data_IF_065396160561
#
_entry.id   IF_065396160561
#
_cell.length_a   1.000
_cell.length_b   1.000
_cell.length_c   1.000
_cell.angle_alpha   90.00
_cell.angle_beta   90.00
_cell.angle_gamma   90.00
#
_symmetry.space_group_name_H-M   'P 1'
#
loop_
_entity.id
_entity.type
_entity.pdbx_description
1 polymer ?
#
# COMPACT_ATOMS: atom_id res chain seq x y z
N UNK A 1 28.44 2.16 21.45
CA UNK A 1 29.03 1.70 19.93
C UNK A 1 29.65 2.59 18.81
N UNK A 2 30.50 3.10 18.35
CA UNK A 2 30.60 4.31 17.05
C UNK A 2 30.74 3.61 15.93
N UNK A 3 29.27 4.01 15.07
CA UNK A 3 29.77 4.06 14.28
C UNK A 3 30.68 4.76 13.08
N UNK A 4 31.52 3.96 12.48
CA UNK A 4 32.49 4.19 11.91
C UNK A 4 31.86 5.00 10.08
N UNK A 5 31.76 5.83 10.04
CA UNK A 5 31.25 6.00 8.01
C UNK A 5 32.42 6.45 7.29
N UNK A 6 33.35 5.64 6.93
CA UNK A 6 33.94 5.12 5.30
C UNK A 6 33.39 6.16 4.53
N UNK A 7 34.09 7.35 3.91
CA UNK A 7 33.60 7.73 2.97
C UNK A 7 34.18 7.66 1.37
N UNK A 8 33.97 6.88 1.20
CA UNK A 8 34.65 6.17 -0.33
C UNK A 8 34.54 7.40 -1.36
N UNK A 9 35.65 8.09 -1.44
CA UNK A 9 35.70 8.81 -2.52
C UNK A 9 36.38 8.11 -3.72
N UNK A 10 35.56 8.29 -4.82
CA UNK A 10 35.99 7.45 -6.19
C UNK A 10 36.92 8.90 -6.78
N UNK A 11 38.00 8.59 -6.62
CA UNK A 11 38.39 9.72 -7.54
C UNK A 11 38.85 9.27 -9.14
N UNK A 12 38.35 9.51 -10.02
CA UNK A 12 37.92 9.06 -11.35
C UNK A 12 40.09 9.12 -11.91
N UNK A 13 40.12 7.75 -12.29
CA UNK A 13 41.08 7.70 -12.44
C UNK A 13 41.77 8.47 -13.83
N UNK A 14 42.74 8.80 -13.57
CA UNK A 14 43.40 9.46 -14.81
C UNK A 14 44.10 8.34 -15.27
N UNK A 15 43.26 7.58 -16.08
CA UNK A 15 44.00 6.76 -17.16
C UNK A 15 43.16 7.60 -18.66
N UNK A 16 44.08 7.92 -19.68
CA UNK A 16 44.24 7.47 -21.22
C UNK A 16 43.67 6.33 -21.66
N UNK A 17 42.36 6.52 -21.89
CA UNK A 17 42.01 5.70 -22.94
C UNK A 17 40.47 5.95 -24.39
N UNK A 18 40.38 5.81 -24.98
CA UNK A 18 39.58 5.82 -26.14
C UNK A 18 37.75 5.52 -25.70
N UNK A 19 37.31 6.48 -26.44
CA UNK A 19 35.98 7.19 -26.53
C UNK A 19 34.96 5.83 -26.01
N UNK A 20 35.28 4.58 -25.83
CA UNK A 20 34.25 3.40 -26.00
C UNK A 20 34.12 3.11 -24.58
N UNK A 21 35.32 3.77 -23.51
CA UNK A 21 35.32 2.87 -21.79
C UNK A 21 34.18 4.38 -21.23
N UNK A 22 33.71 5.33 -21.62
CA UNK A 22 32.78 6.11 -21.36
C UNK A 22 31.25 5.68 -20.69
N UNK A 23 30.70 5.00 -21.77
CA UNK A 23 29.56 4.53 -21.25
C UNK A 23 29.15 3.34 -19.87
N UNK A 24 30.29 2.58 -19.55
CA UNK A 24 30.47 1.30 -18.86
C UNK A 24 30.45 2.20 -17.23
N UNK A 25 31.26 3.04 -17.41
CA UNK A 25 31.32 3.88 -15.81
C UNK A 25 30.35 4.88 -15.38
N UNK A 26 29.48 5.54 -16.56
CA UNK A 26 28.42 5.75 -16.33
C UNK A 26 27.46 5.03 -15.16
N UNK A 27 26.96 4.00 -15.88
CA UNK A 27 26.23 2.77 -15.48
C UNK A 27 26.64 2.51 -14.35
N UNK A 28 28.16 2.11 -13.86
CA UNK A 28 28.63 1.53 -12.69
C UNK A 28 28.43 2.65 -11.24
N UNK A 29 28.84 3.88 -11.73
CA UNK A 29 28.38 5.12 -10.62
C UNK A 29 27.06 5.33 -10.68
N UNK A 30 26.31 5.33 -11.70
CA UNK A 30 24.48 5.04 -11.60
C UNK A 30 23.68 3.83 -10.76
N UNK A 31 24.45 2.92 -10.73
CA UNK A 31 24.01 1.81 -9.86
C UNK A 31 24.57 1.58 -8.96
N UNK A 32 25.94 2.52 -8.75
CA UNK A 32 26.31 2.50 -7.08
C UNK A 32 25.48 3.61 -6.45
N UNK A 33 25.04 4.80 -6.94
CA UNK A 33 24.32 5.74 -6.36
C UNK A 33 22.76 5.70 -6.02
N UNK A 34 22.26 4.64 -6.99
CA UNK A 34 21.09 4.04 -6.73
C UNK A 34 20.63 2.96 -5.43
N UNK A 35 22.17 1.97 -5.67
CA UNK A 35 22.42 1.16 -4.16
C UNK A 35 22.75 1.56 -3.02
N UNK A 36 23.20 3.21 -2.87
CA UNK A 36 23.97 3.36 -1.90
C UNK A 36 22.44 4.26 -1.32
N UNK A 37 21.96 4.77 -2.25
CA UNK A 37 20.25 5.30 -1.61
C UNK A 37 19.16 4.55 -1.46
N UNK A 38 19.26 3.50 -1.37
CA UNK A 38 18.29 2.39 -1.03
C UNK A 38 18.36 2.36 0.80
N UNK A 39 17.36 2.92 1.17
CA UNK A 39 16.58 2.88 2.43
C UNK A 39 16.72 1.30 2.94
N UNK A 40 17.80 0.58 3.35
CA UNK A 40 17.70 -0.48 3.89
C UNK A 40 15.88 -0.89 4.54
N UNK A 41 15.64 -1.90 3.94
CA UNK A 41 13.90 -2.76 4.04
C UNK A 41 14.95 -3.12 5.26
N UNK A 42 14.04 -3.13 6.28
CA UNK A 42 13.64 -4.03 7.36
C UNK A 42 12.34 -5.19 7.08
N UNK A 43 12.63 -6.37 6.61
CA UNK A 43 11.38 -7.14 6.99
C UNK A 43 10.61 -7.30 8.04
N UNK A 44 9.59 -7.40 8.05
CA UNK A 44 8.53 -7.89 9.29
C UNK A 44 9.26 -9.32 9.61
N UNK A 45 8.89 -9.28 10.66
CA UNK A 45 8.88 -10.56 11.62
C UNK A 45 7.57 -11.05 11.26
N UNK A 46 7.67 -12.53 11.08
CA UNK A 46 6.26 -13.26 11.13
C UNK A 46 5.83 -13.67 12.31
N UNK A 47 6.26 -13.02 13.77
CA UNK A 47 6.41 -13.46 15.30
C UNK A 47 4.62 -12.88 15.40
N UNK A 48 4.27 -11.65 15.02
CA UNK A 48 3.19 -10.61 15.30
C UNK A 48 3.01 -10.68 16.81
N UNK A 49 4.14 -10.19 17.28
CA UNK A 49 3.70 -9.91 18.79
C UNK A 49 2.60 -8.35 18.93
N UNK A 50 1.72 -8.49 18.90
CA UNK A 50 0.73 -6.82 19.39
C UNK A 50 1.97 -6.41 20.02
N UNK A 51 1.59 -4.59 19.71
CA UNK A 51 1.97 -3.93 20.68
C UNK A 51 0.95 -3.47 21.66
N UNK A 52 1.14 -4.35 22.68
CA UNK A 52 0.27 -4.17 23.79
C UNK A 52 -0.05 -2.81 24.44
N UNK A 53 -0.55 -1.84 23.76
CA UNK A 53 -0.07 -0.57 24.67
C UNK A 53 -1.56 -0.23 25.91
N UNK A 54 -1.33 -1.05 27.13
CA UNK A 54 -2.14 -0.98 28.32
C UNK A 54 -3.32 0.02 28.10
N UNK A 55 -4.50 -0.21 28.48
CA UNK A 55 -5.42 0.03 27.93
C UNK A 55 -6.91 -0.50 27.38
N UNK A 56 -7.74 -0.46 27.85
CA UNK A 56 -9.28 -1.05 27.39
C UNK A 56 -9.34 -1.31 25.86
N UNK A 57 -8.22 -0.25 24.97
CA UNK A 57 -8.18 -0.64 23.07
C UNK A 57 -6.79 -0.62 22.97
N UNK A 58 -6.74 -1.90 22.53
CA UNK A 58 -5.19 -2.18 21.82
C UNK A 58 -5.11 -1.26 20.38
N UNK A 59 -5.80 -0.70 19.90
CA UNK A 59 -5.93 0.49 18.82
C UNK A 59 -5.44 1.64 19.05
N UNK A 60 -5.22 2.05 18.37
CA UNK A 60 -4.66 4.02 17.73
C UNK A 60 -6.27 4.15 17.46
N UNK A 61 -7.27 5.11 18.42
CA UNK A 61 -8.45 5.20 17.72
C UNK A 61 -8.23 6.19 16.47
N UNK A 62 -9.24 5.81 15.57
CA UNK A 62 -9.12 6.48 14.22
C UNK A 62 -10.93 7.21 14.62
N UNK A 63 -11.71 6.23 14.18
CA UNK A 63 -13.37 6.49 13.71
C UNK A 63 -13.91 5.04 13.05
N UNK A 64 -15.09 4.97 12.98
CA UNK A 64 -15.69 3.95 12.04
C UNK A 64 -15.56 3.53 10.59
N UNK A 65 -14.98 4.05 10.29
CA UNK A 65 -14.29 4.21 8.44
C UNK A 65 -13.22 3.88 8.30
N UNK A 66 -12.19 3.59 9.56
CA UNK A 66 -10.50 3.07 9.47
C UNK A 66 -10.75 1.97 8.42
N UNK A 67 -10.80 2.45 6.74
CA UNK A 67 -10.55 1.28 5.80
C UNK A 67 -9.10 1.12 5.66
N UNK A 68 -8.42 2.23 5.33
CA UNK A 68 -7.51 2.04 4.62
C UNK A 68 -5.94 2.97 5.52
N UNK A 69 -4.90 2.71 4.62
CA UNK A 69 -3.84 2.97 6.03
C UNK A 69 -2.41 3.37 4.81
N UNK A 70 -1.67 4.49 4.37
CA UNK A 70 -0.90 4.79 3.85
C UNK A 70 0.44 5.16 4.56
N UNK A 71 1.82 4.90 4.35
CA UNK A 71 2.79 5.03 4.64
C UNK A 71 3.62 6.99 4.09
N UNK A 72 3.77 7.89 4.54
CA UNK A 72 4.58 9.55 3.67
C UNK A 72 5.79 9.05 4.25
N UNK A 73 6.49 8.64 3.57
CA UNK A 73 8.41 8.64 3.87
C UNK A 73 8.59 9.98 4.06
N UNK A 74 8.40 10.94 2.95
CA UNK A 74 8.95 12.81 3.20
C UNK A 74 8.33 13.24 4.11
N UNK A 75 7.14 12.95 4.86
CA UNK A 75 6.84 13.76 6.07
C UNK A 75 7.13 12.83 7.31
N UNK A 76 7.26 11.67 7.30
CA UNK A 76 7.44 10.86 8.44
C UNK A 76 5.77 10.48 9.06
N UNK A 77 5.21 10.12 8.34
CA UNK A 77 3.61 10.05 8.85
C UNK A 77 2.88 8.78 8.31
N UNK A 78 1.91 8.78 8.84
CA UNK A 78 1.09 7.50 8.64
C UNK A 78 0.01 8.36 8.40
N UNK A 79 -1.07 7.83 7.21
CA UNK A 79 -2.16 8.64 6.86
C UNK A 79 -3.44 7.39 6.56
N UNK A 80 -4.59 7.17 7.85
CA UNK A 80 -5.52 6.42 7.40
C UNK A 80 -7.12 7.25 7.04
N UNK A 81 -7.47 6.80 6.16
CA UNK A 81 -9.15 6.83 6.14
C UNK A 81 -10.29 7.22 7.42
N UNK A 82 -10.94 7.82 7.46
CA UNK A 82 -12.16 7.93 8.57
C UNK A 82 -13.08 9.00 7.80
N UNK A 83 -13.87 8.18 6.67
CA UNK A 83 -14.65 8.62 6.68
C UNK A 83 -14.72 9.64 5.41
N UNK A 84 -15.17 10.79 5.16
CA UNK A 84 -15.27 11.66 4.57
C UNK A 84 -13.50 12.85 4.92
N UNK A 85 -12.93 12.02 5.78
CA UNK A 85 -11.44 12.66 5.94
C UNK A 85 -10.17 11.58 6.85
N UNK A 86 -9.39 12.03 6.21
CA UNK A 86 -8.05 11.75 6.63
C UNK A 86 -6.83 11.97 7.99
N UNK A 87 -6.70 11.20 8.15
CA UNK A 87 -6.17 11.26 9.84
C UNK A 87 -5.20 11.12 9.54
N UNK A 88 -4.60 12.08 10.48
CA UNK A 88 -2.70 11.98 10.28
C UNK A 88 -2.16 11.42 11.63
N UNK A 89 -1.57 10.91 11.65
CA UNK A 89 -0.43 10.17 12.61
C UNK A 89 1.00 10.28 12.72
N UNK A 90 1.36 10.35 13.96
CA UNK A 90 2.77 10.10 14.02
C UNK A 90 3.69 8.78 13.72
N UNK A 91 4.46 8.50 13.13
CA UNK A 91 5.03 7.15 12.67
C UNK A 91 6.31 6.98 13.58
N UNK A 92 6.45 6.05 13.91
CA UNK A 92 7.87 5.77 14.89
C UNK A 92 9.22 5.17 14.18
N UNK A 93 9.86 4.92 14.88
CA UNK A 93 11.08 4.06 14.23
C UNK A 93 11.61 2.91 14.27
N UNK A 94 10.99 2.59 16.19
CA UNK A 94 11.13 1.66 16.62
C UNK A 94 9.70 1.29 17.57
N UNK A 95 9.12 -0.17 17.40
CA UNK A 95 8.41 -0.54 18.18
C UNK A 95 8.07 -0.16 19.76
N UNK A 96 9.08 0.31 20.51
CA UNK A 96 9.55 0.90 21.67
C UNK A 96 9.12 2.49 21.85
N UNK A 97 9.44 3.00 20.74
CA UNK A 97 8.88 4.41 20.85
C UNK A 97 7.17 4.08 20.63
N UNK A 98 6.82 3.54 20.45
CA UNK A 98 5.17 3.14 20.92
C UNK A 98 4.71 2.71 22.09
N UNK A 99 5.33 1.70 22.67
CA UNK A 99 5.06 1.45 24.01
C UNK A 99 5.58 2.36 25.02
N UNK A 100 6.55 3.14 25.17
CA UNK A 100 7.26 3.99 25.65
C UNK A 100 5.74 5.28 26.04
N UNK A 101 4.96 5.41 25.13
CA UNK A 101 3.77 6.25 24.89
C UNK A 101 4.68 7.74 24.67
N UNK A 102 5.67 8.11 24.05
CA UNK A 102 6.21 8.96 23.62
C UNK A 102 5.41 9.62 22.64
N UNK A 103 4.97 8.62 21.60
CA UNK A 103 4.03 8.86 20.33
C UNK A 103 2.43 8.85 20.86
N UNK A 104 2.04 10.23 20.80
CA UNK A 104 0.34 10.37 21.34
C UNK A 104 -0.32 9.19 20.20
N UNK A 105 -1.97 8.48 20.69
CA UNK A 105 -2.43 7.79 20.17
C UNK A 105 -3.70 8.65 19.64
N UNK A 106 -3.40 9.57 19.23
CA UNK A 106 -4.19 10.27 18.40
C UNK A 106 -3.89 10.66 17.55
N UNK A 107 -4.41 10.78 16.55
CA UNK A 107 -4.49 12.01 15.15
C UNK A 107 -3.74 12.92 15.50
N UNK A 108 -2.72 13.90 14.68
CA UNK A 108 -2.46 14.61 15.00
C UNK A 108 -3.26 16.29 14.54
N UNK A 109 -3.64 16.02 13.49
CA UNK A 109 -5.12 16.34 12.87
C UNK A 109 -5.71 15.70 12.13
N UNK A 110 -6.92 15.83 11.89
CA UNK A 110 -7.40 15.63 10.37
C UNK A 110 -7.83 16.23 9.65
N UNK A 111 -7.75 15.82 7.70
CA UNK A 111 -8.63 16.84 7.19
C UNK A 111 -9.63 16.49 6.58
N UNK A 112 -10.72 17.13 6.17
CA UNK A 112 -12.34 16.48 5.59
C UNK A 112 -11.87 17.51 4.52
N UNK A 113 -12.59 16.43 3.43
CA UNK A 113 -13.15 16.68 1.99
C UNK A 113 -14.26 16.74 1.72
N UNK A 114 -14.73 17.74 1.23
CA UNK A 114 -16.29 18.51 1.55
C UNK A 114 -16.99 17.52 0.63
N UNK A 115 -16.09 16.97 -0.86
CA UNK A 115 -16.58 16.83 -1.53
C UNK A 115 -16.83 14.84 -1.85
N UNK A 116 -16.65 14.40 -0.88
CA UNK A 116 -16.26 13.11 -0.38
C UNK A 116 -16.85 12.73 0.67
N UNK A 117 -17.69 11.64 0.50
CA UNK A 117 -18.62 10.84 1.66
C UNK A 117 -17.36 9.99 1.96
N UNK A 118 -17.23 9.09 1.88
CA UNK A 118 -16.00 8.00 2.64
C UNK A 118 -14.64 7.33 1.60
N UNK A 119 -13.82 7.51 2.04
CA UNK A 119 -12.53 6.74 1.35
C UNK A 119 -12.58 5.72 1.92
N UNK A 120 -12.14 4.84 0.54
CA UNK A 120 -12.13 2.98 0.97
C UNK A 120 -10.68 2.83 0.78
N UNK A 121 -9.95 3.25 -0.32
CA UNK A 121 -8.85 2.75 -0.19
C UNK A 121 -7.73 3.51 -0.50
N UNK A 122 -6.36 3.23 -0.25
CA UNK A 122 -5.28 4.46 -0.61
C UNK A 122 -3.93 3.98 -0.98
N UNK A 123 -3.74 5.00 -2.05
CA UNK A 123 -2.54 4.17 -2.55
C UNK A 123 -1.28 5.51 -2.55
N UNK A 124 -0.29 5.28 -2.02
CA UNK A 124 0.89 6.46 -2.04
C UNK A 124 2.20 6.08 -2.98
N UNK A 125 2.14 7.20 -3.82
CA UNK A 125 3.09 7.43 -4.46
C UNK A 125 3.84 8.49 -4.49
N UNK A 126 5.12 8.38 -4.94
CA UNK A 126 5.66 9.29 -5.50
C UNK A 126 6.09 9.60 -6.50
N UNK A 127 5.49 10.72 -6.66
CA UNK A 127 6.11 11.31 -8.47
C UNK A 127 6.89 12.52 -8.71
N UNK A 128 7.92 12.34 -9.31
CA UNK A 128 9.20 13.21 -8.99
C UNK A 128 9.99 14.15 -7.52
N UNK A 129 9.01 14.89 -6.95
CA UNK A 129 10.06 15.69 -5.19
C UNK A 129 8.52 15.48 -5.02
N UNK A 130 7.19 15.18 -4.93
CA UNK A 130 5.87 15.06 -4.38
C UNK A 130 5.32 13.63 -4.23
N UNK A 131 4.59 13.66 -2.84
CA UNK A 131 3.99 12.45 -2.22
C UNK A 131 2.28 12.51 -3.15
N UNK A 132 1.73 11.75 -3.49
CA UNK A 132 0.44 11.95 -3.83
C UNK A 132 0.01 10.73 -3.72
N UNK A 133 -1.67 10.92 -2.58
CA UNK A 133 -1.90 9.69 -2.85
C UNK A 133 -3.67 9.39 -3.64
N UNK A 134 -3.24 8.22 -4.38
CA UNK A 134 -4.85 7.97 -5.11
C UNK A 134 -5.85 7.38 -4.28
N UNK A 135 -6.86 7.53 -4.11
CA UNK A 135 -7.93 6.84 -2.98
C UNK A 135 -8.87 7.02 -4.38
N UNK A 136 -9.64 5.29 -3.82
CA UNK A 136 -11.16 5.22 -3.90
C UNK A 136 -12.40 6.07 -3.07
N UNK A 137 -13.20 6.16 -3.48
CA UNK A 137 -14.17 7.09 -2.67
C UNK A 137 -15.54 6.46 -3.07
N UNK A 138 -16.41 6.55 -2.28
CA UNK A 138 -18.11 6.41 -3.07
C UNK A 138 -18.52 7.94 -3.47
N UNK A 139 -18.52 8.28 -5.19
CA UNK A 139 -18.17 7.27 -6.31
C UNK A 139 -16.81 7.50 -7.00
N UNK A 140 -16.08 7.76 -6.50
CA UNK A 140 -15.26 8.34 -7.15
C UNK A 140 -13.78 8.24 -7.14
N UNK A 141 -12.52 7.99 -8.22
CA UNK A 141 -10.94 8.37 -7.96
C UNK A 141 -10.73 9.71 -7.70
N UNK A 142 -9.76 10.04 -6.83
CA UNK A 142 -8.83 11.39 -6.59
C UNK A 142 -7.80 11.09 -6.48
N UNK A 143 -7.07 11.75 -6.52
CA UNK A 143 -5.94 12.30 -6.80
C UNK A 143 -5.91 13.78 -5.52
N UNK A 144 -4.57 13.23 -4.24
CA UNK A 144 -4.48 14.61 -3.97
C UNK A 144 -3.13 14.44 -3.45
N UNK A 145 -2.75 15.64 -3.34
CA UNK A 145 -0.99 16.11 -2.72
C UNK A 145 -1.53 15.77 -1.31
N UNK A 146 -0.02 14.48 -0.93
CA UNK A 146 0.35 14.66 0.46
C UNK A 146 0.58 16.29 1.47
N UNK A 147 1.41 16.70 0.18
CA UNK A 147 1.74 18.15 0.72
C UNK A 147 0.43 18.55 1.10
N UNK A 148 -0.62 19.27 0.50
CA UNK A 148 -1.71 19.77 0.56
C UNK A 148 -2.27 19.07 2.44
N UNK A 149 -2.87 17.77 2.63
CA UNK A 149 -3.30 17.31 3.47
C UNK A 149 -2.26 17.90 4.73
N UNK A 150 -0.63 18.26 4.31
CA UNK A 150 0.43 18.82 5.89
C UNK A 150 -0.17 19.44 6.11
N UNK A 151 -0.58 21.00 5.17
CA UNK A 151 -1.16 22.35 4.91
C UNK A 151 -2.20 22.54 5.88
N UNK A 152 -3.18 21.23 5.94
CA UNK A 152 -4.28 21.39 6.44
C UNK A 152 -4.85 21.83 5.79
N UNK A 153 -5.05 21.89 3.71
CA UNK A 153 -5.56 22.98 3.05
C UNK A 153 -5.92 21.48 1.86
N UNK A 154 -7.52 20.79 2.07
CA UNK A 154 -7.66 19.95 1.25
C UNK A 154 -8.24 20.14 0.03
N UNK A 155 -6.99 19.81 -0.60
CA UNK A 155 -7.39 20.16 -2.62
C UNK A 155 -7.41 18.94 -3.26
N UNK A 156 -8.25 18.42 -3.93
CA UNK A 156 -8.15 17.79 -4.89
C UNK A 156 -7.48 18.04 -6.10
N UNK A 157 -6.36 16.93 -6.47
CA UNK A 157 -5.80 17.43 -7.33
C UNK A 157 -6.74 17.48 -8.96
N UNK A 158 -7.08 16.32 -8.83
CA UNK A 158 -8.28 15.93 -9.80
C UNK A 158 -9.16 14.62 -9.04
N UNK A 159 -10.04 14.63 -9.90
CA UNK A 159 -11.50 13.62 -9.39
C UNK A 159 -12.00 13.05 -10.76
N UNK A 160 -12.24 12.21 -10.94
CA UNK A 160 -12.37 10.94 -11.93
C UNK A 160 -13.97 11.83 -12.52
N UNK A 161 -14.26 11.89 -13.73
CA UNK A 161 -15.10 12.54 -14.04
C UNK A 161 -16.52 11.66 -14.28
N UNK A 162 -16.44 10.11 -14.49
CA UNK A 162 -17.14 9.37 -14.13
C UNK A 162 -17.68 8.90 -12.45
N UNK A 163 -18.56 8.24 -12.75
CA UNK A 163 -18.99 7.87 -11.13
C UNK A 163 -18.95 6.33 -11.19
N UNK A 164 -18.42 5.73 -10.08
CA UNK A 164 -18.49 4.17 -9.78
C UNK A 164 -19.32 3.72 -8.71
N UNK A 165 -19.87 2.26 -8.97
CA UNK A 165 -20.83 2.06 -8.04
C UNK A 165 -19.93 1.17 -6.89
N UNK A 166 -18.95 0.61 -6.55
CA UNK A 166 -18.44 0.18 -5.62
C UNK A 166 -16.84 -0.10 -5.82
N UNK A 167 -16.38 1.20 -5.61
CA UNK A 167 -14.99 0.64 -5.87
C UNK A 167 -14.14 0.52 -4.78
N UNK A 168 -13.46 -0.63 -4.03
CA UNK A 168 -12.86 -0.71 -2.86
C UNK A 168 -11.10 -0.39 -3.71
N UNK A 169 -10.54 -1.30 -4.26
CA UNK A 169 -9.07 -1.56 -4.00
C UNK A 169 -8.70 -1.07 -5.35
N UNK A 170 -7.72 -0.33 -5.39
CA UNK A 170 -6.45 0.51 -6.36
C UNK A 170 -5.18 0.03 -6.22
N UNK A 171 -4.91 -0.31 -7.39
CA UNK A 171 -3.25 0.18 -7.39
C UNK A 171 -2.27 1.27 -8.75
N UNK A 172 -1.44 1.37 -8.77
CA UNK A 172 -0.89 2.44 -10.49
C UNK A 172 0.59 1.93 -10.54
N UNK A 173 0.49 1.81 -11.75
CA UNK A 173 1.48 1.41 -12.54
C UNK A 173 1.84 1.90 -13.62
N UNK A 174 2.99 2.19 -14.06
CA UNK A 174 3.45 3.44 -15.31
C UNK A 174 2.34 4.82 -15.13
N UNK A 175 1.98 4.98 -16.16
CA UNK A 175 1.17 6.01 -16.35
C UNK A 175 -0.48 5.81 -15.98
N UNK A 176 -0.48 4.49 -15.43
CA UNK A 176 -2.41 3.90 -15.39
C UNK A 176 -2.63 3.69 -13.72
N UNK A 177 -4.14 3.81 -13.55
CA UNK A 177 -4.28 3.88 -12.25
C UNK A 177 -5.29 2.56 -12.35
N UNK A 178 -5.52 1.33 -11.81
CA UNK A 178 -6.35 -0.17 -11.73
C UNK A 178 -6.79 0.19 -10.75
N UNK A 179 -8.30 0.10 -10.66
CA UNK A 179 -9.21 0.34 -9.59
C UNK A 179 -10.57 -1.10 -10.34
N UNK A 180 -10.44 -1.45 -9.15
CA UNK A 180 -11.66 -2.85 -8.82
C UNK A 180 -12.56 -2.06 -8.28
N UNK A 181 -13.70 -2.27 -9.64
CA UNK A 181 -15.26 -2.26 -9.66
C UNK A 181 -15.85 -3.31 -9.18
N UNK A 182 -16.17 -3.73 -7.36
CA UNK A 182 -16.78 -4.97 -7.15
C UNK A 182 -17.99 -5.55 -7.97
N UNK A 183 -18.89 -4.56 -8.75
CA UNK A 183 -19.42 -4.75 -9.66
C UNK A 183 -19.71 -5.30 -11.09
N UNK A 184 -18.32 -4.51 -11.48
CA UNK A 184 -17.82 -4.96 -12.98
C UNK A 184 -16.60 -5.77 -13.25
N UNK A 185 -15.81 -5.12 -13.03
CA UNK A 185 -14.35 -5.49 -13.34
C UNK A 185 -13.12 -4.59 -12.67
N UNK A 186 -12.06 -4.42 -13.10
CA UNK A 186 -10.94 -3.62 -12.74
C UNK A 186 -11.02 -2.49 -14.00
N UNK A 187 -10.93 -1.15 -13.39
CA UNK A 187 -10.99 -0.27 -14.17
C UNK A 187 -9.92 -0.24 -14.78
N UNK A 188 -9.40 1.02 -16.10
CA UNK A 188 -8.24 1.64 -15.79
C UNK A 188 -8.56 3.14 -16.40
N UNK A 189 -7.47 4.34 -15.79
CA UNK A 189 -7.67 5.33 -15.85
C UNK A 189 -6.73 6.00 -15.98
N UNK A 190 -6.23 6.71 -16.75
CA UNK A 190 -5.34 7.53 -17.01
C UNK A 190 -5.00 8.44 -15.51
N UNK A 191 -3.73 7.97 -15.15
CA UNK A 191 -2.99 8.59 -14.04
C UNK A 191 -3.09 10.15 -13.44
N UNK A 192 -2.31 10.84 -14.67
CA UNK A 192 -2.78 12.56 -14.49
C UNK A 192 -3.55 13.06 -14.84
N UNK A 193 -4.87 13.16 -15.23
CA UNK A 193 -6.29 13.41 -15.36
C UNK A 193 -7.11 13.28 -15.28
N UNK A 194 -7.26 11.34 -14.32
CA UNK A 194 -8.15 10.60 -14.03
C UNK A 194 -9.65 10.30 -15.34
N UNK A 195 -9.27 10.08 -16.47
CA UNK A 195 -9.75 10.13 -17.53
C UNK A 195 -9.89 8.70 -17.85
N UNK A 196 -11.22 7.83 -17.94
CA UNK A 196 -11.47 5.92 -17.63
C UNK A 196 -10.94 6.16 -19.28
N UNK A 197 -10.15 5.12 -19.55
CA UNK A 197 -9.17 4.63 -20.74
C UNK A 197 -10.26 3.33 -21.10
N UNK A 198 -10.09 2.32 -20.40
CA UNK A 198 -10.94 1.12 -20.28
C UNK A 198 -10.95 -0.02 -19.42
N UNK A 199 -12.11 -0.68 -19.48
CA UNK A 199 -11.85 -2.11 -18.25
C UNK A 199 -10.44 -3.07 -18.84
N UNK A 200 -10.26 -3.81 -17.76
CA UNK A 200 -9.92 -5.20 -18.04
C UNK A 200 -10.25 -6.10 -19.32
N UNK A 201 -10.15 -6.71 -19.65
CA UNK A 201 -11.06 -7.81 -20.62
C UNK A 201 -12.08 -9.20 -19.72
N UNK A 202 -12.50 -9.74 -20.64
CA UNK A 202 -14.21 -10.07 -19.55
C UNK A 202 -13.39 -11.37 -18.45
N UNK A 203 -12.38 -11.71 -18.76
CA UNK A 203 -11.99 -12.95 -17.56
C UNK A 203 -11.46 -12.46 -16.22
N UNK A 204 -11.01 -11.17 -16.45
CA UNK A 204 -10.50 -10.61 -15.05
C UNK A 204 -12.17 -9.79 -14.78
N UNK A 205 -13.12 -9.50 -15.35
CA UNK A 205 -14.68 -9.13 -15.15
C UNK A 205 -15.40 -10.13 -14.82
N UNK A 206 -14.94 -11.28 -14.78
CA UNK A 206 -16.13 -12.45 -14.15
C UNK A 206 -15.81 -12.76 -12.65
N UNK A 207 -14.79 -12.03 -12.02
CA UNK A 207 -14.95 -12.77 -10.76
C UNK A 207 -15.97 -12.71 -9.83
N UNK A 208 -16.24 -14.41 -9.90
CA UNK A 208 -17.39 -14.34 -8.99
C UNK A 208 -17.22 -14.16 -7.78
N UNK A 209 -18.10 -13.45 -6.98
CA UNK A 209 -18.43 -12.99 -5.84
C UNK A 209 -17.68 -11.61 -5.88
N UNK A 210 -17.19 -11.04 -6.85
CA UNK A 210 -16.59 -9.26 -6.54
C UNK A 210 -15.16 -9.30 -6.13
N UNK A 211 -14.25 -8.42 -6.40
CA UNK A 211 -12.80 -7.90 -5.93
C UNK A 211 -13.35 -6.88 -5.15
N UNK A 212 -12.25 -6.90 -4.51
CA UNK A 212 -11.60 -5.49 -3.19
C UNK A 212 -10.17 -5.50 -3.46
N UNK A 213 -9.22 -6.01 -3.65
CA UNK A 213 -8.19 -5.94 -3.44
C UNK A 213 -7.17 -6.04 -4.98
N UNK A 214 -6.44 -5.52 -5.48
CA UNK A 214 -6.04 -5.35 -6.57
C UNK A 214 -3.61 -5.21 -6.37
N UNK A 215 -3.18 -5.73 -6.76
CA UNK A 215 -1.69 -5.67 -6.84
C UNK A 215 -1.14 -6.02 -7.96
N UNK A 216 -0.46 -4.44 -8.80
CA UNK A 216 0.28 -4.84 -9.92
C UNK A 216 1.85 -5.01 -9.57
N UNK A 217 2.02 -6.34 -10.07
CA UNK A 217 3.62 -7.06 -10.33
C UNK A 217 4.32 -6.23 -11.83
N UNK A 218 3.92 -6.00 -12.65
CA UNK A 218 3.89 -5.68 -13.57
C UNK A 218 3.03 -5.49 -14.92
N UNK A 219 3.18 -4.78 -15.97
CA UNK A 219 2.17 -4.50 -17.01
C UNK A 219 1.39 -5.75 -17.55
N UNK A 220 2.04 -7.08 -17.25
CA UNK A 220 1.65 -8.43 -17.72
C UNK A 220 1.13 -9.13 -16.55
N UNK A 221 1.17 -8.46 -15.01
CA UNK A 221 0.96 -9.61 -13.65
C UNK A 221 0.81 -8.53 -12.45
N UNK A 222 -0.87 -9.44 -12.52
CA UNK A 222 -1.60 -8.67 -11.49
C UNK A 222 -2.38 -9.66 -10.55
N UNK A 223 -2.45 -9.24 -9.38
CA UNK A 223 -2.84 -10.43 -8.12
C UNK A 223 -4.15 -9.64 -7.51
N UNK A 224 -4.80 -9.99 -7.65
CA UNK A 224 -6.43 -9.59 -6.77
C UNK A 224 -6.90 -10.61 -6.01
N UNK A 225 -7.44 -10.01 -4.78
CA UNK A 225 -8.29 -10.79 -3.75
C UNK A 225 -10.14 -10.26 -4.12
N UNK A 226 -10.50 -11.65 -4.08
CA UNK A 226 -11.62 -11.53 -4.18
C UNK A 226 -12.18 -12.81 -3.84
N UNK A 227 -13.37 -12.85 -3.15
CA UNK A 227 -14.60 -13.83 -2.35
C UNK A 227 -13.87 -14.54 -1.32
N UNK A 228 -13.10 -15.62 -1.79
CA UNK A 228 -12.46 -16.47 -0.65
C UNK A 228 -11.07 -16.57 -1.15
N UNK A 229 -10.42 -16.23 -2.09
CA UNK A 229 -9.26 -16.85 -2.39
C UNK A 229 -8.44 -15.16 -2.68
N UNK A 230 -6.80 -15.71 -3.25
CA UNK A 230 -6.06 -14.99 -4.24
C UNK A 230 -6.08 -15.46 -5.51
N UNK A 231 -5.83 -14.65 -6.39
CA UNK A 231 -5.86 -14.70 -7.74
C UNK A 231 -4.89 -14.11 -8.52
N UNK A 232 -4.14 -14.80 -9.22
CA UNK A 232 -2.83 -14.50 -9.97
C UNK A 232 -3.22 -14.31 -11.37
N UNK A 233 -3.14 -13.60 -11.89
CA UNK A 233 -3.68 -13.51 -13.67
C UNK A 233 -2.20 -12.82 -14.27
N UNK A 234 -2.00 -13.44 -15.34
CA UNK A 234 -0.92 -12.79 -16.21
C UNK A 234 -1.33 -12.35 -17.56
N UNK A 235 -1.11 -11.32 -18.40
CA UNK A 235 -1.36 -11.38 -19.97
C UNK A 235 -0.52 -12.04 -20.74
N UNK A 236 -1.14 -13.13 -21.44
CA UNK A 236 -0.22 -13.65 -22.19
C UNK A 236 -1.22 -13.57 -23.92
N UNK A 237 -0.42 -12.75 -24.51
CA UNK A 237 -0.87 -12.37 -26.37
C UNK A 237 -2.10 -11.52 -26.32
N UNK A 238 -1.88 -10.46 -25.36
CA UNK A 238 -2.79 -9.49 -25.34
C UNK A 238 -4.33 -9.80 -24.09
N UNK A 239 -4.29 -10.90 -23.58
CA UNK A 239 -5.52 -11.37 -23.15
C UNK A 239 -4.96 -11.85 -21.24
N UNK A 240 -5.68 -11.60 -20.69
CA UNK A 240 -5.74 -11.70 -19.28
C UNK A 240 -5.45 -13.31 -18.98
N UNK A 241 -5.02 -14.03 -18.26
CA UNK A 241 -5.29 -15.26 -18.34
C UNK A 241 -4.90 -15.84 -16.50
N UNK A 242 -5.88 -16.39 -15.82
CA UNK A 242 -6.02 -16.94 -14.23
C UNK A 242 -4.45 -17.76 -14.49
N UNK A 243 -3.40 -17.46 -13.76
CA UNK A 243 -2.52 -18.65 -14.02
C UNK A 243 -2.31 -19.49 -12.43
N UNK A 244 -3.03 -18.85 -11.69
CA UNK A 244 -2.93 -19.54 -9.78
C UNK A 244 -3.64 -18.57 -9.37
N UNK A 245 -4.07 -19.79 -8.49
CA UNK A 245 -4.96 -19.35 -7.40
C UNK A 245 -4.67 -20.01 -6.14
N UNK A 246 -5.16 -19.30 -5.31
CA UNK A 246 -4.82 -19.79 -3.34
C UNK A 246 -5.20 -21.31 -3.28
N UNK A 247 -5.03 -21.79 -2.88
CA UNK A 247 -5.25 -23.42 -2.36
C UNK A 247 -6.27 -23.59 -1.09
N UNK A 248 -6.04 -22.20 -0.27
CA UNK A 248 -6.92 -22.45 1.29
C UNK A 248 -8.09 -21.34 0.89
N UNK A 249 -9.46 -21.46 1.78
CA UNK A 249 -10.23 -20.72 1.58
C UNK A 249 -9.81 -20.16 2.81
N UNK A 250 -10.14 -18.15 2.42
CA UNK A 250 -10.84 -16.88 2.99
C UNK A 250 -12.21 -16.78 3.14
N UNK A 251 -12.58 -16.57 3.65
CA UNK A 251 -14.04 -16.00 4.51
C UNK A 251 -14.28 -14.51 3.70
N UNK A 252 -13.64 -13.80 3.18
CA UNK A 252 -13.72 -12.30 2.52
C UNK A 252 -12.49 -11.86 2.53
N UNK A 253 -11.69 -12.18 1.69
CA UNK A 253 -10.40 -11.65 0.85
C UNK A 253 -10.24 -10.41 0.38
N UNK A 254 -9.79 -9.05 1.61
CA UNK A 254 -10.45 -8.06 1.57
C UNK A 254 -8.90 -7.22 0.56
N UNK A 255 -8.03 -6.72 1.79
CA UNK A 255 -7.01 -5.65 1.01
C UNK A 255 -5.61 -6.73 0.85
N UNK A 256 -4.60 -6.46 0.22
CA UNK A 256 -3.63 -7.19 -0.05
C UNK A 256 -2.57 -5.87 0.07
N UNK A 257 -1.15 -6.43 0.52
CA UNK A 257 -0.04 -5.97 0.95
C UNK A 257 1.04 -6.62 0.56
N UNK A 258 1.42 -6.53 -0.55
CA UNK A 258 3.33 -6.95 -1.24
C UNK A 258 4.34 -6.36 -0.16
N UNK A 259 4.86 -7.54 0.49
CA UNK A 259 6.12 -6.72 1.21
C UNK A 259 7.34 -7.51 0.10
N UNK A 260 7.85 -6.38 -0.72
CA UNK A 260 8.72 -6.99 -1.59
C UNK A 260 10.00 -7.38 -0.98
N UNK A 261 10.54 -7.18 0.27
CA UNK A 261 11.77 -7.27 1.04
C UNK A 261 11.80 -8.55 1.03
N UNK A 262 10.28 -9.19 1.48
CA UNK A 262 10.23 -10.71 1.68
C UNK A 262 9.54 -11.79 0.94
N UNK A 263 8.75 -11.09 0.17
CA UNK A 263 8.04 -11.97 -0.81
C UNK A 263 7.38 -11.91 -0.33
N UNK A 264 6.28 -12.08 0.13
CA UNK A 264 5.49 -12.13 1.04
C UNK A 264 4.23 -11.52 0.69
N UNK A 265 2.95 -12.11 0.70
CA UNK A 265 1.79 -11.07 0.84
C UNK A 265 0.93 -11.54 1.96
N UNK A 266 0.69 -10.35 2.31
CA UNK A 266 -0.42 -10.08 3.25
C UNK A 266 -1.54 -9.85 2.59
N UNK A 267 -2.74 -10.17 3.56
CA UNK A 267 -4.04 -10.41 3.20
C UNK A 267 -5.40 -10.24 4.53
N UNK A 268 -6.03 -9.06 4.22
CA UNK A 268 -6.93 -9.28 5.33
C UNK A 268 -8.10 -9.89 4.68
N UNK A 269 -8.10 -11.07 5.98
CA UNK A 269 -9.25 -12.21 5.70
C UNK A 269 -10.60 -11.38 6.55
N UNK A 270 -11.04 -10.31 6.11
CA UNK A 270 -12.16 -9.64 7.31
C UNK A 270 -12.97 -10.27 7.62
N UNK A 271 -13.90 -11.19 6.59
CA UNK A 271 -14.84 -12.44 7.33
C UNK A 271 -14.88 -13.27 8.12
N UNK A 272 -13.00 -13.69 8.14
CA UNK A 272 -12.27 -14.61 9.26
C UNK A 272 -11.92 -14.06 10.84
N UNK A 273 -11.70 -12.75 10.84
CA UNK A 273 -10.90 -12.15 11.89
C UNK A 273 -9.83 -12.20 12.02
N UNK A 274 -9.15 -12.45 10.92
CA UNK A 274 -7.34 -12.83 10.69
C UNK A 274 -6.81 -12.11 9.66
N UNK A 275 -5.58 -12.21 9.83
CA UNK A 275 -4.65 -11.51 9.04
C UNK A 275 -4.39 -13.39 8.12
N UNK A 276 -3.74 -12.99 7.03
CA UNK A 276 -3.30 -14.45 6.31
C UNK A 276 -2.22 -14.07 5.64
N UNK A 277 -0.67 -14.90 5.92
CA UNK A 277 0.18 -14.45 4.94
C UNK A 277 0.32 -15.22 4.03
N UNK A 278 0.96 -15.27 2.91
CA UNK A 278 0.84 -16.33 1.37
C UNK A 278 2.23 -15.87 1.06
N UNK A 279 2.53 -16.98 0.47
CA UNK A 279 4.15 -17.15 -0.13
C UNK A 279 3.74 -16.82 -1.83
N UNK A 280 4.40 -15.88 -2.11
CA UNK A 280 4.04 -14.87 -3.80
C UNK A 280 4.32 -15.97 -5.04
N UNK A 281 5.24 -17.00 -4.34
CA UNK A 281 6.14 -17.74 -5.56
C UNK A 281 4.84 -19.17 -5.91
N UNK A 282 4.25 -19.40 -4.89
CA UNK A 282 3.17 -20.78 -5.14
C UNK A 282 1.65 -20.06 -4.85
N UNK A 283 0.94 -19.05 -3.92
CA UNK A 283 0.42 -18.69 -3.21
C UNK A 283 0.39 -19.47 -1.85
N UNK A 284 1.06 -20.11 -1.46
CA UNK A 284 0.62 -20.64 -0.21
C UNK A 284 0.66 -19.92 1.00
N UNK A 285 -0.55 -20.50 2.09
CA UNK A 285 -0.72 -19.82 3.35
C UNK A 285 0.79 -20.46 4.03
N UNK A 286 1.43 -19.12 4.20
CA UNK A 286 2.30 -19.71 5.29
C UNK A 286 1.68 -19.19 6.98
N UNK A 287 1.01 -18.53 7.00
CA UNK A 287 1.08 -18.43 8.20
C UNK A 287 -0.61 -17.33 8.56
N UNK A 288 -1.33 -17.56 9.48
CA UNK A 288 -2.41 -16.75 9.77
C UNK A 288 -2.64 -16.45 11.25
N UNK A 289 -3.00 -15.60 11.79
CA UNK A 289 -3.27 -14.66 13.32
C UNK A 289 -4.76 -14.22 13.03
N UNK A 290 -5.60 -15.20 13.51
CA UNK A 290 -6.90 -14.86 14.14
C UNK A 290 -6.73 -13.20 15.30
N UNK A 291 -7.49 -12.53 15.70
CA UNK A 291 -7.60 -12.15 16.36
C UNK A 291 -9.32 -11.47 16.72
N UNK A 292 -9.53 -10.51 17.50
CA UNK A 292 -11.34 -9.99 17.45
C UNK A 292 -11.15 -8.35 16.83
N UNK A 293 -10.61 -8.08 15.68
CA UNK A 293 -10.69 -7.53 14.92
C UNK A 293 -11.19 -7.55 13.53
N UNK A 294 -11.82 -6.29 12.88
CA UNK A 294 -12.40 -6.69 11.19
C UNK A 294 -11.19 -6.11 10.63
N UNK A 295 -10.23 -7.12 10.08
CA UNK A 295 -8.95 -6.35 9.31
C UNK A 295 -9.34 -5.50 8.03
N UNK A 296 -8.94 -4.48 7.58
CA UNK A 296 -9.10 -4.06 6.46
C UNK A 296 -7.45 -3.53 5.50
N UNK A 297 -7.37 -2.68 5.59
CA UNK A 297 -6.24 -2.03 5.00
C UNK A 297 -4.35 -2.36 5.93
N UNK A 298 -4.04 -2.93 5.33
CA UNK A 298 -2.71 -3.81 5.88
C UNK A 298 -1.34 -2.93 5.11
N UNK A 299 -0.41 -2.33 6.17
CA UNK A 299 0.82 -1.91 5.56
C UNK A 299 1.73 -2.84 6.84
N UNK A 300 2.98 -2.46 6.03
CA UNK A 300 4.60 -2.79 6.51
C UNK A 300 5.06 -1.46 6.30
N UNK A 301 5.90 -0.94 7.48
CA UNK A 301 6.90 -0.04 7.38
C UNK A 301 8.22 -0.50 7.31
N UNK A 302 8.70 -0.27 5.90
CA UNK A 302 10.01 -1.08 5.27
C UNK A 302 10.85 -0.14 6.30
N UNK A 303 11.21 0.86 7.40
CA UNK A 303 12.19 1.32 8.12
C UNK A 303 12.13 0.89 9.04
N UNK A 304 10.79 0.94 10.22
CA UNK A 304 11.08 -0.03 11.29
C UNK A 304 10.36 -1.23 11.49
N UNK A 305 9.96 -2.15 10.64
CA UNK A 305 9.93 -3.51 10.22
C UNK A 305 8.27 -3.71 11.24
N UNK A 306 7.76 -2.32 11.01
CA UNK A 306 6.11 -2.77 11.81
C UNK A 306 5.08 -3.14 10.83
N UNK A 307 4.32 -3.55 11.41
CA UNK A 307 2.93 -4.19 10.70
C UNK A 307 1.98 -3.12 11.56
N UNK A 308 1.24 -2.55 10.12
CA UNK A 308 0.25 -1.55 10.74
C UNK A 308 -1.13 -2.04 9.72
N UNK A 309 -2.65 -2.37 10.92
CA UNK A 309 -3.79 -3.18 10.14
C UNK A 309 -4.88 -1.75 10.66
N UNK A 310 -5.86 -1.50 9.95
CA UNK A 310 -6.67 -1.43 10.31
C UNK A 310 -7.47 -2.08 10.62
N UNK A 311 -9.28 -1.83 12.08
CA UNK A 311 -9.33 -2.57 12.50
C UNK A 311 -10.45 -2.06 12.44
N UNK A 312 -11.73 -1.40 11.39
CA UNK A 312 -13.22 -0.88 11.59
C UNK A 312 -14.25 -1.82 12.35
N UNK A 313 -13.80 -2.86 13.48
CA UNK A 313 -14.59 -3.37 14.41
C UNK A 313 -14.11 -2.75 15.67
N UNK A 314 -12.86 -2.22 15.79
CA UNK A 314 -12.59 -1.26 17.32
C UNK A 314 -11.90 0.15 16.77
N UNK A 315 -12.17 0.62 15.60
CA UNK A 315 -12.44 1.93 14.84
C UNK A 315 -11.07 2.36 15.02
N UNK A 316 -9.89 1.56 14.73
CA UNK A 316 -8.78 2.38 14.74
C UNK A 316 -7.45 1.43 14.41
N UNK A 317 -6.19 1.65 14.49
CA UNK A 317 -5.30 1.01 13.69
C UNK A 317 -4.36 0.07 14.69
N UNK A 318 -4.28 -1.25 14.43
CA UNK A 318 -3.70 -2.28 15.01
C UNK A 318 -1.96 -1.93 14.81
N UNK A 319 -1.59 -2.43 15.95
CA UNK A 319 0.40 -2.08 15.17
C UNK A 319 0.67 -3.04 16.07
N UNK A 320 1.78 -4.12 15.21
CA UNK A 320 2.29 -5.86 15.35
C UNK A 320 3.89 -5.17 15.11
N UNK A 321 4.64 -5.75 15.85
CA UNK A 321 6.55 -6.09 15.78
C UNK A 321 6.54 -7.48 15.63
#
# INVERSE_FOLDING_TARGET
>A
MSVKVELIDFLPSQFTSTDDDHHDNNNLINLLKYKINIIPTKRYSLEFSSLNVSGYYSAWHVGPNCFDIVLSNDYYRFIVTNGSALSVFPRAETAEEYENKSIGRKALFEVEFEEITCFNCLKLIKEKDEEYIYASTDPYVVKIKVSDIMRKNPLLVWKSKETYYNIWGLDVMGSQLYVVDYEKSVMILDREHGDHLQYLDDDIGKIEGGGFGIHCFSENEILMSHNSCLELFEKQQGKWNSIRKSSFRMNFAYSIFYEKASDLIYVSDNGGYRLVVVRREDLSKVKSVSGNYKSFGIIIDPLSGLLYVCDSGQFGVLIYS
#
